data_IF_618275222362
#
_entry.id   IF_618275222362
#
_cell.length_a   1.000
_cell.length_b   1.000
_cell.length_c   1.000
_cell.angle_alpha   90.00
_cell.angle_beta   90.00
_cell.angle_gamma   90.00
#
_symmetry.space_group_name_H-M   'P 1'
#
loop_
_entity.id
_entity.type
_entity.pdbx_description
1 polymer ?
#
# COMPACT_ATOMS: atom_id res chain seq x y z
N UNK A 1 -14.03 -53.10 -15.79
CA UNK A 1 -13.50 -52.59 -14.55
C UNK A 1 -12.03 -52.26 -14.57
N UNK A 2 -11.76 -50.44 -15.33
CA UNK A 2 -10.63 -50.41 -14.71
C UNK A 2 -10.59 -49.66 -13.16
N UNK A 3 -9.55 -50.63 -12.43
CA UNK A 3 -9.57 -50.10 -11.04
C UNK A 3 -9.13 -48.90 -11.17
N UNK A 4 -9.48 -47.47 -10.69
CA UNK A 4 -8.68 -46.60 -10.40
C UNK A 4 -7.28 -46.46 -9.22
N UNK A 5 -6.31 -46.49 -9.96
CA UNK A 5 -5.40 -47.16 -8.44
C UNK A 5 -5.62 -45.76 -7.35
N UNK A 6 -5.67 -46.02 -6.01
CA UNK A 6 -6.33 -45.10 -5.58
C UNK A 6 -4.66 -44.28 -5.33
N UNK A 7 -4.94 -42.77 -5.48
CA UNK A 7 -3.82 -41.75 -5.17
C UNK A 7 -2.98 -42.51 -4.81
N UNK A 8 -1.65 -41.92 -4.84
CA UNK A 8 -0.41 -42.13 -4.13
C UNK A 8 -0.82 -41.61 -2.88
N UNK A 9 -0.97 -42.69 -1.50
CA UNK A 9 -0.84 -41.69 -0.28
C UNK A 9 0.36 -41.29 0.52
N UNK A 10 1.67 -41.62 -0.48
CA UNK A 10 3.05 -40.58 0.09
C UNK A 10 3.37 -40.77 -1.16
N UNK A 11 3.22 -39.32 -0.94
CA UNK A 11 4.38 -38.13 -2.53
C UNK A 11 5.49 -37.90 -1.25
N UNK A 12 6.83 -37.78 -1.59
CA UNK A 12 8.18 -37.83 -1.44
C UNK A 12 7.91 -36.49 -0.63
N UNK A 13 8.41 -36.86 0.74
CA UNK A 13 8.82 -35.86 2.28
C UNK A 13 9.03 -34.26 1.50
N UNK A 14 9.66 -33.76 0.14
CA UNK A 14 10.70 -32.65 -0.50
C UNK A 14 9.59 -32.28 -1.29
N UNK A 15 8.28 -32.83 -1.75
CA UNK A 15 7.36 -32.75 -2.59
C UNK A 15 6.89 -31.42 -2.53
N UNK A 16 6.65 -29.81 -2.92
CA UNK A 16 5.99 -28.66 -2.78
C UNK A 16 4.25 -29.14 -2.10
N UNK A 17 3.97 -28.46 -1.00
CA UNK A 17 2.73 -28.84 -0.97
C UNK A 17 1.87 -28.56 -2.09
N UNK A 18 1.94 -27.44 -2.81
CA UNK A 18 0.94 -26.90 -3.54
C UNK A 18 1.22 -27.73 -4.94
N UNK A 19 2.52 -28.69 -5.48
CA UNK A 19 2.37 -29.57 -6.54
C UNK A 19 1.66 -31.35 -5.59
N UNK A 20 1.70 -31.33 -4.42
CA UNK A 20 1.09 -31.89 -3.92
C UNK A 20 -0.06 -32.10 -4.64
N UNK A 21 -0.99 -30.78 -4.29
CA UNK A 21 -2.43 -30.63 -4.24
C UNK A 21 -2.77 -30.52 -5.86
N UNK A 22 -1.73 -29.94 -6.53
CA UNK A 22 -2.38 -29.79 -7.95
C UNK A 22 -2.24 -31.56 -8.41
N UNK A 23 -1.42 -32.37 -8.08
CA UNK A 23 -1.32 -33.87 -8.54
C UNK A 23 -2.33 -34.70 -7.39
N UNK A 24 -3.43 -34.20 -6.51
CA UNK A 24 -4.17 -34.71 -5.72
C UNK A 24 -5.01 -34.52 -6.60
N UNK A 25 -5.74 -33.24 -7.01
CA UNK A 25 -6.73 -32.73 -7.98
C UNK A 25 -6.62 -33.39 -9.66
N UNK A 26 -5.89 -33.55 -9.99
CA UNK A 26 -5.45 -34.59 -11.33
C UNK A 26 -6.09 -36.00 -11.41
N UNK A 27 -5.74 -36.66 -10.04
CA UNK A 27 -6.02 -38.19 -9.26
C UNK A 27 -7.84 -38.16 -8.86
N UNK A 28 -7.73 -37.07 -8.73
CA UNK A 28 -9.37 -37.36 -8.21
C UNK A 28 -10.30 -38.06 -8.80
N UNK A 29 -11.38 -39.07 -8.05
CA UNK A 29 -11.76 -40.59 -8.40
C UNK A 29 -13.16 -39.30 -9.59
N UNK A 30 -13.66 -38.66 -8.70
CA UNK A 30 -14.55 -37.97 -9.83
C UNK A 30 -14.49 -36.80 -10.94
N UNK A 31 -14.37 -37.10 -11.73
CA UNK A 31 -14.06 -36.36 -12.81
C UNK A 31 -14.28 -34.73 -12.65
N UNK A 32 -15.65 -34.43 -12.04
CA UNK A 32 -15.77 -33.41 -11.57
C UNK A 32 -15.12 -31.97 -10.93
N UNK A 33 -14.16 -33.32 -10.07
CA UNK A 33 -13.23 -32.00 -9.48
C UNK A 33 -12.03 -32.47 -10.02
N UNK A 34 -11.84 -32.50 -11.15
CA UNK A 34 -10.36 -32.43 -11.68
C UNK A 34 -10.58 -30.99 -12.22
N UNK A 35 -9.60 -31.03 -12.92
CA UNK A 35 -9.30 -29.76 -14.05
C UNK A 35 -10.01 -29.62 -15.25
N UNK A 36 -10.34 -28.37 -14.98
CA UNK A 36 -11.44 -28.31 -16.19
C UNK A 36 -10.53 -28.59 -17.73
N UNK A 37 -9.61 -28.00 -17.44
CA UNK A 37 -8.76 -28.01 -18.73
C UNK A 37 -7.21 -28.83 -18.74
N UNK A 38 -6.36 -28.28 -20.06
CA UNK A 38 -4.79 -28.68 -19.63
C UNK A 38 -4.71 -27.56 -19.54
N UNK A 39 -5.01 -26.23 -20.01
CA UNK A 39 -4.87 -25.21 -19.92
C UNK A 39 -4.72 -24.68 -18.12
N UNK A 40 -5.52 -25.11 -17.82
CA UNK A 40 -5.42 -25.15 -15.94
C UNK A 40 -4.68 -25.35 -15.95
N UNK A 41 -4.39 -26.72 -15.65
CA UNK A 41 -3.65 -27.43 -14.87
C UNK A 41 -2.14 -26.74 -15.80
N UNK A 42 -2.09 -26.72 -16.91
CA UNK A 42 -0.51 -26.21 -16.93
C UNK A 42 -0.39 -24.60 -16.06
N UNK A 43 -1.66 -23.94 -15.93
CA UNK A 43 -0.72 -22.44 -15.53
C UNK A 43 -0.66 -22.66 -13.92
N UNK A 44 -1.16 -23.94 -13.32
CA UNK A 44 -0.95 -24.22 -11.97
C UNK A 44 0.03 -24.98 -11.87
N UNK A 45 1.09 -25.77 -12.92
CA UNK A 45 2.41 -26.26 -13.13
C UNK A 45 3.46 -25.63 -13.35
N UNK A 46 3.13 -23.87 -13.83
CA UNK A 46 3.82 -22.99 -14.04
C UNK A 46 3.93 -22.13 -12.64
N UNK A 47 2.55 -22.44 -11.97
CA UNK A 47 2.93 -21.76 -10.28
C UNK A 47 3.95 -22.41 -9.63
N UNK A 48 4.01 -23.83 -9.53
CA UNK A 48 4.80 -24.51 -8.91
C UNK A 48 6.05 -24.27 -9.74
N UNK A 49 6.65 -23.60 -10.47
CA UNK A 49 8.19 -23.64 -11.31
C UNK A 49 8.23 -21.98 -10.60
N UNK A 50 7.45 -21.36 -9.94
CA UNK A 50 7.96 -19.97 -9.26
C UNK A 50 7.23 -19.71 -7.82
N UNK A 51 8.06 -20.32 -6.95
CA UNK A 51 7.74 -20.42 -5.34
C UNK A 51 7.17 -18.91 -4.85
N UNK A 52 7.86 -18.11 -5.24
CA UNK A 52 7.34 -16.80 -4.80
C UNK A 52 6.69 -16.01 -5.27
N UNK A 53 6.05 -16.16 -6.48
CA UNK A 53 4.66 -16.24 -6.91
C UNK A 53 4.05 -16.75 -6.21
N UNK A 54 3.86 -18.39 -6.10
CA UNK A 54 3.01 -19.25 -5.21
C UNK A 54 2.59 -18.59 -3.68
N UNK A 55 3.74 -18.34 -3.01
CA UNK A 55 3.58 -17.76 -1.89
C UNK A 55 2.80 -16.43 -1.53
N UNK A 56 3.02 -15.79 -2.57
CA UNK A 56 1.75 -14.29 -2.55
C UNK A 56 0.54 -15.02 -2.51
N UNK A 57 0.20 -16.06 -4.17
CA UNK A 57 -1.20 -16.37 -4.11
C UNK A 57 -1.60 -17.24 -4.05
N UNK A 58 -0.73 -18.12 -2.99
CA UNK A 58 -1.39 -18.83 -2.06
C UNK A 58 -0.43 -19.07 -0.67
N UNK A 59 -0.86 -17.96 0.30
CA UNK A 59 -0.05 -17.81 1.55
C UNK A 59 -0.33 -19.55 2.54
N UNK A 60 1.04 -19.56 2.97
CA UNK A 60 0.44 -20.90 3.81
C UNK A 60 -0.88 -20.74 5.09
N UNK A 61 -1.08 -21.74 4.92
CA UNK A 61 -2.21 -21.55 6.29
C UNK A 61 -1.79 -21.19 7.66
N UNK A 62 -0.29 -21.61 7.78
CA UNK A 62 0.43 -20.90 9.26
C UNK A 62 1.04 -19.61 8.98
N UNK A 63 1.29 -18.88 7.76
CA UNK A 63 1.22 -17.29 7.40
C UNK A 63 1.07 -16.18 8.42
N UNK A 64 1.65 -15.43 8.79
CA UNK A 64 1.06 -14.17 9.97
C UNK A 64 0.42 -13.61 9.28
N UNK A 65 0.07 -13.12 7.62
CA UNK A 65 -0.82 -12.59 6.73
C UNK A 65 -2.31 -13.46 7.12
N UNK A 66 -2.28 -14.72 7.11
CA UNK A 66 -3.49 -15.28 7.20
C UNK A 66 -4.59 -15.13 8.12
N UNK A 67 -3.66 -15.14 9.57
CA UNK A 67 -3.76 -14.26 10.72
C UNK A 67 -4.83 -13.22 10.64
N UNK A 68 -4.47 -12.19 9.86
CA UNK A 68 -5.25 -11.11 9.98
C UNK A 68 -6.16 -11.04 9.28
N UNK A 69 -6.78 -12.15 8.94
CA UNK A 69 -8.23 -12.03 8.43
C UNK A 69 -9.17 -11.33 9.45
N UNK A 70 -9.95 -10.43 8.77
CA UNK A 70 -11.15 -9.55 9.25
C UNK A 70 -10.24 -8.48 10.17
N UNK A 71 -9.00 -8.28 10.05
CA UNK A 71 -8.25 -7.20 10.39
C UNK A 71 -7.76 -6.32 9.10
N UNK A 72 -8.06 -6.74 7.88
CA UNK A 72 -7.46 -5.54 6.61
C UNK A 72 -8.22 -4.40 6.59
N UNK A 73 -9.02 -3.67 7.25
CA UNK A 73 -9.54 -2.41 6.88
C UNK A 73 -8.75 -1.62 8.04
N UNK A 74 -8.74 -2.08 9.73
CA UNK A 74 -8.60 -1.76 10.33
C UNK A 74 -6.48 -0.88 9.83
N UNK A 75 -6.34 -2.70 9.68
CA UNK A 75 -4.82 -2.10 9.25
C UNK A 75 -4.07 -1.15 8.60
N UNK A 76 -5.10 -0.93 7.18
CA UNK A 76 -4.67 -0.38 6.26
C UNK A 76 -4.52 1.05 6.61
N UNK A 77 -5.92 1.02 7.45
CA UNK A 77 -6.19 2.84 7.90
C UNK A 77 -5.09 3.10 8.95
N UNK A 78 -4.82 2.21 9.70
CA UNK A 78 -3.55 2.41 10.72
C UNK A 78 -1.90 2.56 9.85
N UNK A 79 -1.90 1.65 8.97
CA UNK A 79 -0.93 2.00 8.52
C UNK A 79 -0.49 3.44 7.60
N UNK A 80 -1.64 4.09 6.67
CA UNK A 80 -2.03 4.97 6.43
C UNK A 80 -1.86 6.65 7.74
N UNK A 81 -2.57 6.32 8.70
CA UNK A 81 -3.04 6.97 10.14
C UNK A 81 -1.31 7.20 10.79
N UNK A 82 -0.77 6.46 11.05
CA UNK A 82 0.84 6.44 11.87
C UNK A 82 1.56 7.99 11.02
N UNK A 83 2.24 7.56 9.42
CA UNK A 83 3.22 8.28 9.09
C UNK A 83 2.46 9.99 9.12
N UNK A 84 0.85 9.69 9.05
CA UNK A 84 0.08 11.00 8.53
C UNK A 84 -0.03 11.69 9.91
N UNK A 85 0.08 11.10 10.98
CA UNK A 85 -0.34 11.72 12.31
C UNK A 85 1.46 12.14 12.65
N UNK A 86 2.26 11.71 12.46
CA UNK A 86 3.89 11.51 12.59
C UNK A 86 3.92 12.84 12.29
N UNK A 87 3.71 13.03 11.12
CA UNK A 87 4.14 14.20 9.73
C UNK A 87 3.13 15.52 10.94
N UNK A 88 1.95 15.36 11.00
CA UNK A 88 0.76 16.30 11.71
C UNK A 88 1.86 16.50 13.02
N UNK A 89 2.34 16.06 14.13
CA UNK A 89 2.82 16.49 14.88
C UNK A 89 4.34 17.59 14.85
N UNK A 90 5.06 16.50 13.81
CA UNK A 90 6.13 17.82 13.35
C UNK A 90 5.59 18.52 12.57
N UNK A 91 4.96 19.05 11.74
CA UNK A 91 3.92 20.26 11.25
C UNK A 91 3.93 20.98 12.38
N UNK A 92 2.96 20.70 13.23
CA UNK A 92 2.58 20.88 13.85
C UNK A 92 3.48 21.68 14.77
N UNK A 93 4.56 21.28 15.84
CA UNK A 93 5.69 21.85 16.34
C UNK A 93 6.31 22.74 15.90
N UNK A 94 6.81 22.36 14.79
CA UNK A 94 7.32 23.81 13.62
C UNK A 94 6.72 24.62 13.09
N UNK A 95 5.86 24.80 12.98
CA UNK A 95 5.09 25.92 12.81
C UNK A 95 4.94 26.77 14.49
N UNK A 96 4.57 26.33 15.22
CA UNK A 96 4.03 26.89 16.51
C UNK A 96 5.18 27.56 17.08
N UNK A 97 6.59 26.93 16.44
CA UNK A 97 7.46 27.77 17.27
C UNK A 97 8.08 28.67 15.99
N UNK A 98 8.34 28.66 15.13
CA UNK A 98 8.61 29.66 13.67
C UNK A 98 7.55 30.72 13.30
N UNK A 99 6.18 30.41 13.80
CA UNK A 99 5.33 31.23 13.59
C UNK A 99 4.40 32.17 14.17
N UNK A 100 4.07 31.29 14.99
CA UNK A 100 2.68 31.51 15.95
C UNK A 100 3.55 32.01 17.78
N UNK A 101 4.73 31.74 17.71
CA UNK A 101 5.53 32.09 18.87
C UNK A 101 6.01 33.57 18.11
N UNK A 102 5.71 34.01 17.38
CA UNK A 102 6.69 35.47 16.85
C UNK A 102 4.75 36.62 16.84
N UNK A 103 3.74 35.63 16.55
CA UNK A 103 2.81 36.62 16.18
C UNK A 103 2.37 36.91 17.77
N UNK A 104 1.55 38.00 17.88
CA UNK A 104 1.06 38.58 18.82
C UNK A 104 -0.40 37.98 18.84
N UNK A 105 -0.99 37.03 19.84
CA UNK A 105 -1.87 36.82 19.94
C UNK A 105 -2.62 35.93 18.91
N UNK A 106 -1.95 34.88 18.60
CA UNK A 106 -1.99 34.00 17.20
C UNK A 106 -2.27 32.46 17.96
N UNK A 107 -1.91 32.23 18.96
CA UNK A 107 -1.87 30.36 19.60
C UNK A 107 -3.67 30.12 19.89
N UNK A 108 -4.63 30.78 20.00
CA UNK A 108 -5.83 30.76 19.94
C UNK A 108 -6.41 30.33 18.46
N UNK A 109 -5.88 31.13 17.94
CA UNK A 109 -6.29 31.10 16.34
C UNK A 109 -5.74 30.27 15.82
N UNK A 110 -4.63 29.57 15.86
CA UNK A 110 -3.90 28.68 15.27
C UNK A 110 -4.46 27.38 15.74
N UNK A 111 -4.69 26.94 17.19
CA UNK A 111 -5.47 26.23 17.69
C UNK A 111 -6.33 25.70 17.39
N UNK A 112 -7.73 26.51 16.80
CA UNK A 112 -8.53 26.56 16.54
C UNK A 112 -8.99 26.31 15.10
N UNK A 113 -7.85 26.56 14.54
CA UNK A 113 -7.82 26.60 12.70
C UNK A 113 -7.07 24.85 12.78
N UNK A 114 -5.88 24.24 13.21
CA UNK A 114 -5.44 23.34 13.54
C UNK A 114 -6.31 22.56 13.83
N UNK A 115 -7.24 22.60 14.69
CA UNK A 115 -8.32 21.46 15.61
C UNK A 115 -9.02 20.85 14.29
N UNK A 116 -9.69 22.57 13.65
CA UNK A 116 -10.61 22.51 13.08
C UNK A 116 -10.67 21.36 11.38
N UNK A 117 -9.76 22.19 11.17
CA UNK A 117 -8.41 21.22 9.84
C UNK A 117 -8.20 19.57 9.99
N UNK A 118 -7.82 19.47 11.11
CA UNK A 118 -7.68 18.15 11.44
C UNK A 118 -8.37 17.36 11.37
N UNK A 119 -9.76 17.60 12.45
CA UNK A 119 -10.81 17.39 13.01
C UNK A 119 -11.69 16.93 11.08
N UNK A 120 -11.71 17.54 10.17
CA UNK A 120 -12.65 16.91 8.99
C UNK A 120 -11.55 16.34 8.17
N UNK A 121 -9.85 16.55 8.20
CA UNK A 121 -9.34 15.88 6.92
C UNK A 121 -8.83 14.59 7.39
N UNK A 122 -8.13 13.85 8.73
CA UNK A 122 -8.42 12.92 9.12
C UNK A 122 -9.65 11.92 9.10
N UNK A 123 -10.73 12.14 9.32
CA UNK A 123 -12.34 10.98 9.34
C UNK A 123 -12.01 10.78 7.91
N UNK A 124 -12.30 12.02 6.80
CA UNK A 124 -12.47 12.11 5.65
C UNK A 124 -11.46 10.88 4.90
N UNK A 125 -10.12 11.50 5.16
CA UNK A 125 -9.08 10.50 4.51
C UNK A 125 -9.14 8.94 4.84
N UNK A 126 -8.76 8.95 6.30
CA UNK A 126 -8.76 7.33 6.39
C UNK A 126 -10.04 7.21 6.42
N UNK A 127 -11.43 7.44 6.62
CA UNK A 127 -12.88 6.97 5.92
C UNK A 127 -12.89 6.46 4.66
N UNK A 128 -12.19 7.47 3.31
CA UNK A 128 -12.20 7.03 2.16
C UNK A 128 -11.36 5.82 1.75
N UNK A 129 -10.32 5.68 2.62
CA UNK A 129 -9.39 4.68 2.29
C UNK A 129 -9.84 3.23 3.08
N UNK A 130 -10.49 3.50 4.06
CA UNK A 130 -11.05 1.87 4.84
C UNK A 130 -12.27 1.72 3.78
N UNK A 131 -13.09 2.59 3.19
CA UNK A 131 -13.95 2.11 2.44
C UNK A 131 -13.72 1.91 1.26
N UNK A 132 -12.85 2.00 0.46
CA UNK A 132 -12.07 1.43 -0.84
C UNK A 132 -11.42 0.43 -0.63
N UNK A 133 -11.04 0.22 0.65
CA UNK A 133 -10.43 -1.44 1.16
C UNK A 133 -11.54 -2.78 1.29
N UNK A 134 -12.98 -1.66 2.04
CA UNK A 134 -13.82 -2.90 2.10
C UNK A 134 -14.28 -2.80 1.22
N UNK A 135 -14.49 -2.25 -0.21
CA UNK A 135 -15.17 -2.63 -1.02
C UNK A 135 -14.31 -3.73 -1.59
N UNK A 136 -13.21 -3.65 -1.55
CA UNK A 136 -12.38 -4.45 -2.30
C UNK A 136 -12.86 -5.74 -1.51
N UNK A 137 -12.76 -6.22 -0.22
CA UNK A 137 -13.03 -7.31 0.36
C UNK A 137 -14.35 -7.81 0.57
N UNK A 138 -15.22 -6.72 0.09
CA UNK A 138 -16.96 -7.56 -0.27
C UNK A 138 -17.13 -8.06 -1.33
N UNK A 139 -16.08 -7.31 -2.32
CA UNK A 139 -16.30 -7.98 -3.82
C UNK A 139 -15.38 -9.25 -3.74
N UNK A 140 -14.54 -9.63 -2.90
CA UNK A 140 -13.68 -11.13 -2.72
C UNK A 140 -14.54 -11.96 -1.92
N UNK A 141 -15.40 -11.78 -1.06
CA UNK A 141 -16.14 -12.13 -0.65
C UNK A 141 -17.79 -12.56 -1.10
N UNK A 142 -17.81 -11.61 -1.64
CA UNK A 142 -19.75 -11.69 -2.66
C UNK A 142 -19.13 -13.35 -3.71
N UNK A 143 -18.04 -12.87 -4.44
CA UNK A 143 -16.93 -13.82 -5.22
C UNK A 143 -16.67 -15.56 -5.01
N UNK A 144 -16.85 -15.31 -3.50
CA UNK A 144 -16.44 -16.67 -2.55
C UNK A 144 -18.15 -17.51 -2.91
N UNK A 145 -18.78 -16.93 -3.15
CA UNK A 145 -20.42 -17.25 -3.11
C UNK A 145 -20.65 -17.42 -4.09
N UNK A 146 -20.66 -17.13 -5.39
CA UNK A 146 -21.13 -17.01 -6.72
C UNK A 146 -20.13 -17.17 -7.76
N UNK A 147 -20.68 -18.52 -8.10
CA UNK A 147 -19.29 -18.94 -9.22
C UNK A 147 -19.59 -18.30 -10.48
N UNK A 148 -20.13 -17.48 -10.88
CA UNK A 148 -20.92 -16.81 -12.33
C UNK A 148 -20.01 -14.97 -11.74
N UNK A 149 -19.19 -14.85 -10.98
CA UNK A 149 -18.36 -13.57 -11.23
C UNK A 149 -17.93 -13.13 -12.57
N UNK A 150 -18.73 -12.39 -12.69
CA UNK A 150 -17.81 -11.23 -13.85
C UNK A 150 -16.77 -11.03 -14.32
N UNK A 151 -16.27 -11.80 -15.56
CA UNK A 151 -14.79 -11.88 -15.34
C UNK A 151 -14.19 -10.44 -15.63
N UNK A 152 -15.08 -9.57 -15.80
CA UNK A 152 -13.95 -8.40 -16.36
C UNK A 152 -14.55 -7.47 -14.78
N UNK A 153 -15.29 -8.18 -14.08
CA UNK A 153 -15.23 -7.01 -12.97
C UNK A 153 -14.41 -7.57 -11.93
N UNK A 154 -13.60 -9.00 -12.26
CA UNK A 154 -13.17 -9.70 -11.04
C UNK A 154 -11.37 -8.85 -11.80
N UNK A 155 -11.04 -8.49 -13.18
CA UNK A 155 -9.90 -7.99 -13.24
C UNK A 155 -9.88 -6.65 -12.87
N UNK A 156 -10.89 -5.38 -13.00
CA UNK A 156 -10.78 -4.52 -12.72
C UNK A 156 -10.31 -4.19 -11.09
N UNK A 157 -11.35 -5.45 -10.14
CA UNK A 157 -11.07 -5.42 -8.69
C UNK A 157 -9.57 -5.65 -8.73
N UNK A 158 -8.98 -6.68 -9.18
CA UNK A 158 -7.09 -7.05 -8.92
C UNK A 158 -6.61 -5.89 -9.31
N UNK A 159 -7.07 -4.81 -10.29
CA UNK A 159 -6.33 -3.72 -10.38
C UNK A 159 -6.19 -2.52 -10.07
N UNK A 160 -7.79 -2.51 -9.19
CA UNK A 160 -7.73 -1.87 -8.27
C UNK A 160 -7.06 -2.03 -6.62
N UNK A 161 -6.86 -3.44 -6.06
CA UNK A 161 -6.30 -3.95 -5.58
C UNK A 161 -4.80 -3.27 -5.49
N UNK A 162 -4.25 -3.66 -6.84
CA UNK A 162 -2.75 -3.45 -7.21
C UNK A 162 -2.40 -1.50 -6.90
N UNK A 163 -3.45 -0.69 -7.07
CA UNK A 163 -3.24 0.55 -6.97
C UNK A 163 -3.68 1.08 -6.09
N UNK A 164 -4.29 0.44 -4.44
CA UNK A 164 -5.12 0.69 -3.29
C UNK A 164 -3.75 1.97 -2.95
N UNK A 165 -2.48 1.44 -2.90
CA UNK A 165 -1.39 2.26 -2.46
C UNK A 165 -1.14 3.57 -2.93
N UNK A 166 -1.38 3.32 -4.06
CA UNK A 166 -1.20 4.95 -4.92
C UNK A 166 -2.96 5.62 -4.25
N UNK A 167 -3.71 4.86 -4.41
CA UNK A 167 -4.87 5.77 -3.84
C UNK A 167 -4.89 6.27 -2.61
N UNK A 168 -4.36 5.70 -1.89
CA UNK A 168 -4.05 5.94 -0.38
C UNK A 168 -3.28 7.38 -0.79
N UNK A 169 -1.62 6.88 -1.46
CA UNK A 169 -0.90 8.34 -1.17
C UNK A 169 -1.35 9.34 -2.15
N UNK A 170 -2.39 9.48 -3.17
CA UNK A 170 -2.99 10.75 -3.62
C UNK A 170 -4.19 11.50 -2.35
N UNK A 171 -4.97 10.79 -1.63
CA UNK A 171 -5.84 10.56 -1.24
C UNK A 171 -5.47 11.73 0.28
N UNK A 172 -4.02 10.91 0.56
CA UNK A 172 -3.04 11.40 1.62
C UNK A 172 -2.32 13.31 1.30
N UNK A 173 -1.94 13.29 0.04
CA UNK A 173 -1.26 14.35 -0.64
C UNK A 173 -1.96 14.89 -1.12
N UNK A 174 -3.47 15.12 -1.84
CA UNK A 174 -4.54 16.24 -1.73
C UNK A 174 -4.78 16.62 -0.26
N UNK A 175 -5.05 16.18 0.35
CA UNK A 175 -5.53 16.49 1.48
C UNK A 175 -4.52 17.64 2.56
N UNK A 176 -2.72 16.89 2.42
CA UNK A 176 -1.99 17.66 2.36
C UNK A 176 -1.64 19.21 1.92
N UNK A 177 -1.99 19.01 0.78
CA UNK A 177 -1.96 20.48 -0.34
C UNK A 177 -3.21 20.92 0.00
N UNK A 178 -4.48 20.81 0.09
CA UNK A 178 -5.51 21.25 1.26
C UNK A 178 -5.71 22.03 2.59
N UNK A 179 -4.95 21.49 3.28
CA UNK A 179 -4.54 21.88 4.54
C UNK A 179 -3.91 22.49 4.29
N UNK A 180 -2.81 22.72 3.48
CA UNK A 180 -1.54 24.06 3.24
C UNK A 180 -1.87 24.99 2.68
N UNK A 181 -2.60 25.07 1.74
CA UNK A 181 -3.52 26.52 1.14
C UNK A 181 -4.49 26.88 2.02
N UNK A 182 -5.33 26.13 3.02
CA UNK A 182 -6.44 26.46 3.82
C UNK A 182 -5.55 27.37 5.24
N UNK A 183 -4.48 26.95 5.40
CA UNK A 183 -4.27 26.94 6.53
C UNK A 183 -3.55 28.23 6.94
N UNK A 184 -3.24 28.75 5.69
CA UNK A 184 -1.93 30.72 5.99
C UNK A 184 -3.53 31.40 5.74
N UNK A 185 -4.37 31.26 4.67
CA UNK A 185 -5.65 32.01 4.27
C UNK A 185 -6.69 32.01 5.97
N UNK A 186 -6.55 30.98 6.30
CA UNK A 186 -7.77 30.78 7.51
C UNK A 186 -6.79 32.00 8.51
N UNK A 187 -5.36 31.48 8.63
CA UNK A 187 -4.38 32.55 9.63
C UNK A 187 -4.88 33.82 9.24
N UNK A 188 -4.65 34.23 8.37
CA UNK A 188 -4.64 35.23 7.44
C UNK A 188 -5.96 36.50 7.88
N UNK A 189 -7.18 35.51 7.83
CA UNK A 189 -8.48 35.85 8.53
C UNK A 189 -8.65 36.09 9.40
N UNK A 190 -8.08 35.25 10.63
CA UNK A 190 -8.15 35.46 12.09
C UNK A 190 -6.95 36.38 12.54
N UNK A 191 -6.34 36.70 12.31
CA UNK A 191 -4.73 37.31 12.58
C UNK A 191 -4.57 38.66 11.96
N UNK A 192 -4.57 39.07 10.76
CA UNK A 192 -4.34 39.57 9.43
C UNK A 192 -3.14 39.09 8.98
N UNK A 193 -1.90 39.92 8.13
CA UNK A 193 -0.84 40.00 6.97
C UNK A 193 -0.42 39.43 8.07
N UNK A 194 0.03 37.78 7.55
CA UNK A 194 1.40 36.95 7.61
C UNK A 194 2.88 37.73 7.27
N UNK A 195 3.82 37.77 8.20
CA UNK A 195 4.81 37.95 7.20
C UNK A 195 4.94 37.19 5.92
N UNK A 196 6.29 37.07 5.52
CA UNK A 196 6.39 36.16 4.15
C UNK A 196 7.35 35.18 4.29
N UNK A 197 7.95 35.34 5.70
CA UNK A 197 8.88 34.06 6.22
C UNK A 197 7.84 33.38 6.50
N UNK A 198 6.38 33.79 6.95
CA UNK A 198 5.96 32.49 7.68
C UNK A 198 5.38 31.70 6.53
N UNK A 199 5.06 32.50 5.47
CA UNK A 199 4.31 31.39 4.61
C UNK A 199 5.33 30.52 3.90
N UNK A 200 6.76 31.07 4.07
CA UNK A 200 7.81 29.98 3.37
C UNK A 200 7.76 28.73 4.51
N UNK A 201 7.83 28.84 5.70
CA UNK A 201 7.86 27.86 7.03
C UNK A 201 6.57 27.14 6.25
N UNK A 202 5.35 27.79 6.64
CA UNK A 202 4.12 26.95 5.83
C UNK A 202 4.42 25.89 5.04
N UNK A 203 5.08 26.83 3.69
CA UNK A 203 5.17 25.68 2.53
C UNK A 203 6.36 24.92 2.48
N UNK A 204 7.27 24.82 3.22
CA UNK A 204 8.73 24.09 3.47
C UNK A 204 8.08 22.74 3.91
N UNK A 205 7.42 23.03 5.55
CA UNK A 205 6.95 22.22 6.39
C UNK A 205 5.58 21.04 5.96
N UNK A 206 5.06 21.97 4.44
CA UNK A 206 3.77 20.84 3.93
C UNK A 206 4.59 19.95 3.01
N UNK A 207 5.54 20.86 2.20
CA UNK A 207 6.14 19.93 1.44
C UNK A 207 6.99 18.57 2.02
N UNK A 208 7.35 18.72 3.09
CA UNK A 208 7.92 17.70 3.79
C UNK A 208 7.28 16.54 4.80
N UNK A 209 5.96 17.71 4.86
CA UNK A 209 5.11 16.41 5.32
C UNK A 209 4.21 15.07 4.16
N UNK A 210 4.00 15.80 3.44
CA UNK A 210 3.24 15.63 1.98
C UNK A 210 4.06 14.68 1.49
N UNK A 211 5.70 14.83 1.32
CA UNK A 211 6.43 13.31 1.05
C UNK A 211 6.45 12.40 2.07
N UNK A 212 6.08 12.47 3.09
CA UNK A 212 5.84 11.47 3.96
C UNK A 212 4.51 10.94 3.89
N UNK A 213 3.67 11.81 4.21
CA UNK A 213 2.03 11.12 3.80
C UNK A 213 2.00 10.43 1.97
N UNK A 214 2.72 10.74 1.07
CA UNK A 214 2.88 10.26 -0.28
C UNK A 214 3.16 9.00 -0.26
N UNK A 215 4.82 8.98 0.63
CA UNK A 215 5.42 7.50 0.31
C UNK A 215 5.05 6.41 1.03
N UNK A 216 5.11 6.84 2.29
CA UNK A 216 5.02 5.49 3.28
C UNK A 216 4.02 4.88 3.68
N UNK A 217 2.08 6.06 3.39
CA UNK A 217 1.15 5.17 3.13
C UNK A 217 1.55 4.21 1.62
N UNK A 218 2.41 4.81 0.74
CA UNK A 218 1.87 4.19 -0.63
C UNK A 218 2.60 2.96 -0.59
N UNK A 219 3.84 3.02 0.12
CA UNK A 219 4.21 1.35 0.05
C UNK A 219 3.71 0.59 1.42
N UNK A 220 3.36 1.17 2.34
CA UNK A 220 2.68 0.23 3.87
C UNK A 220 1.70 -0.53 2.80
N UNK A 221 0.75 0.02 2.25
CA UNK A 221 -0.49 0.26 1.80
C UNK A 221 -0.38 -1.27 0.47
N UNK A 222 0.42 -0.75 -0.24
CA UNK A 222 0.98 -2.11 -1.62
C UNK A 222 0.88 -3.56 -0.75
N UNK A 223 2.12 -2.95 -0.31
CA UNK A 223 2.86 -4.37 0.35
C UNK A 223 1.53 -5.37 1.39
N UNK A 224 0.96 -4.94 2.14
CA UNK A 224 0.01 -5.36 2.85
C UNK A 224 -1.10 -5.82 2.07
N UNK A 225 -1.55 -4.97 0.98
CA UNK A 225 -2.94 -5.34 -0.33
C UNK A 225 -2.41 -6.29 -0.92
N UNK A 226 -0.88 -6.45 -1.75
CA UNK A 226 -0.33 -7.65 -2.20
C UNK A 226 -0.19 -8.78 -1.52
N UNK A 227 -0.27 -9.02 -0.19
CA UNK A 227 -0.17 -10.12 0.51
C UNK A 227 -1.14 -10.69 1.33
N UNK A 228 -2.32 -9.81 1.47
CA UNK A 228 -3.56 -10.04 2.20
C UNK A 228 -4.72 -9.75 1.39
N UNK A 229 -5.08 -8.65 0.60
CA UNK A 229 -6.31 -8.96 -0.13
C UNK A 229 -6.20 -9.05 -1.67
N UNK A 230 -5.02 -9.39 -2.22
CA UNK A 230 -4.96 -9.32 -3.65
C UNK A 230 -5.19 -11.52 -3.54
N UNK A 231 -4.54 -11.97 -2.86
CA UNK A 231 -4.74 -13.57 -3.24
C UNK A 231 -6.40 -13.73 -3.01
N UNK A 232 -6.96 -13.08 -2.06
CA UNK A 232 -8.81 -13.37 -2.01
C UNK A 232 -9.04 -13.22 -3.11
N UNK A 233 -8.90 -12.14 -4.28
CA UNK A 233 -9.19 -11.87 -5.21
C UNK A 233 -8.61 -12.77 -6.73
N UNK A 234 -7.91 -13.48 -6.29
CA UNK A 234 -6.96 -14.81 -7.62
C UNK A 234 -7.81 -15.61 -6.86
N UNK A 235 -8.28 -16.51 -6.10
CA UNK A 235 -8.69 -17.45 -5.12
C UNK A 235 -9.86 -17.69 -6.21
N UNK A 236 -10.71 -16.81 -6.22
CA UNK A 236 -12.09 -17.08 -7.57
C UNK A 236 -11.70 -16.92 -8.70
N UNK A 237 -11.07 -16.56 -9.45
CA UNK A 237 -10.52 -16.12 -10.82
C UNK A 237 -9.33 -16.69 -11.18
N UNK A 238 -9.00 -16.62 -12.36
CA UNK A 238 -8.06 -16.96 -13.58
C UNK A 238 -7.07 -16.24 -13.11
N UNK A 239 -5.95 -16.54 -12.20
CA UNK A 239 -5.06 -15.82 -11.85
C UNK A 239 -4.04 -14.99 -13.55
N UNK A 240 -4.59 -16.40 -14.50
CA UNK A 240 -4.05 -15.83 -16.13
C UNK A 240 -4.12 -14.73 -16.32
N UNK A 241 -5.24 -14.21 -15.67
CA UNK A 241 -5.93 -12.80 -16.93
C UNK A 241 -5.53 -11.48 -16.89
N UNK A 242 -4.49 -11.48 -15.70
CA UNK A 242 -4.04 -10.03 -15.48
C UNK A 242 -3.34 -10.08 -16.48
N UNK A 243 -3.15 -8.65 -17.28
CA UNK A 243 -2.38 -8.34 -18.15
C UNK A 243 -0.72 -7.89 -17.59
N UNK A 244 0.55 -8.33 -17.87
CA UNK A 244 1.70 -8.08 -17.44
C UNK A 244 1.85 -6.62 -17.14
N UNK A 245 1.47 -5.72 -17.96
CA UNK A 245 1.23 -4.23 -17.70
C UNK A 245 1.10 -3.43 -16.55
N UNK A 246 0.27 -4.31 -15.99
CA UNK A 246 -0.95 -3.84 -14.63
C UNK A 246 1.05 -3.78 -13.41
N UNK A 247 1.65 -4.65 -13.79
CA UNK A 247 2.80 -4.90 -12.39
C UNK A 247 3.98 -4.06 -12.86
N UNK A 248 4.04 -3.91 -13.83
CA UNK A 248 4.55 -2.87 -14.90
C UNK A 248 4.54 -1.26 -14.19
N UNK A 249 3.46 -1.00 -14.42
CA UNK A 249 2.90 0.34 -13.97
C UNK A 249 3.37 0.65 -12.08
N UNK A 250 2.86 -0.75 -11.62
CA UNK A 250 3.43 -0.60 -10.12
C UNK A 250 4.60 -0.18 -9.94
N UNK A 251 5.15 -1.07 -10.68
CA UNK A 251 6.84 -1.09 -10.57
C UNK A 251 7.58 0.32 -10.73
N UNK A 252 6.98 1.30 -12.19
CA UNK A 252 7.41 2.79 -12.35
C UNK A 252 6.60 3.53 -10.88
N UNK A 253 5.66 3.51 -10.50
CA UNK A 253 5.08 4.15 -9.69
C UNK A 253 6.16 3.78 -8.00
N UNK A 254 6.69 2.88 -7.81
CA UNK A 254 6.68 2.31 -6.62
C UNK A 254 8.41 3.06 -6.67
N UNK A 255 9.28 3.51 -8.22
CA UNK A 255 9.96 3.89 -8.53
C UNK A 255 10.16 5.99 -8.02
N UNK A 256 8.78 5.87 -8.37
CA UNK A 256 8.31 7.56 -7.69
C UNK A 256 8.63 7.67 -6.54
N UNK A 257 7.59 7.10 -5.70
CA UNK A 257 7.39 7.38 -4.78
C UNK A 257 8.86 6.80 -3.04
N UNK A 258 9.79 5.60 -4.30
CA UNK A 258 10.96 6.16 -3.99
C UNK A 258 11.73 7.15 -3.50
N UNK A 259 11.79 8.00 -4.60
CA UNK A 259 12.34 9.01 -4.58
C UNK A 259 11.71 10.36 -4.00
N UNK A 260 10.95 10.23 -3.99
CA UNK A 260 10.12 11.13 -2.42
C UNK A 260 10.33 10.32 -1.35
N UNK A 261 10.54 8.91 -0.91
CA UNK A 261 10.91 8.95 0.32
C UNK A 261 12.45 9.37 0.61
N UNK A 262 13.76 9.15 -0.29
CA UNK A 262 14.40 9.96 0.24
C UNK A 262 14.89 11.50 -0.15
N UNK A 263 13.71 12.23 -0.48
CA UNK A 263 13.97 13.42 -0.51
C UNK A 263 13.70 13.82 0.81
N UNK A 264 12.68 13.51 1.57
CA UNK A 264 12.36 13.50 3.16
C UNK A 264 13.68 14.23 4.09
N UNK A 265 14.42 13.29 4.24
CA UNK A 265 15.83 13.03 4.92
C UNK A 265 17.12 14.28 3.89
N UNK A 266 16.91 14.41 2.56
CA UNK A 266 17.65 15.19 1.79
C UNK A 266 17.15 16.38 2.25
N UNK A 267 15.93 16.95 2.00
CA UNK A 267 15.46 18.62 2.31
C UNK A 267 15.26 18.62 4.03
N UNK A 268 15.58 17.68 4.92
CA UNK A 268 15.84 17.74 6.51
C UNK A 268 17.32 17.97 6.21
N UNK A 269 18.18 17.82 5.80
CA UNK A 269 19.47 17.92 6.08
C UNK A 269 19.65 19.54 5.23
N UNK A 270 19.01 19.94 4.06
CA UNK A 270 19.48 20.91 3.69
C UNK A 270 18.55 22.04 4.41
N UNK A 271 17.68 21.64 5.02
CA UNK A 271 16.78 22.80 5.74
C UNK A 271 17.98 22.82 6.96
N UNK A 272 18.38 21.97 7.91
CA UNK A 272 19.87 22.26 8.66
C UNK A 272 20.97 23.30 8.72
N UNK A 273 21.01 23.62 7.37
CA UNK A 273 21.73 24.41 7.33
C UNK A 273 21.31 26.04 6.86
N UNK A 274 19.99 25.89 7.10
CA UNK A 274 19.44 27.55 6.87
C UNK A 274 18.85 28.06 7.97
N UNK A 275 19.07 27.40 9.60
CA UNK A 275 18.46 27.45 10.66
C UNK A 275 19.55 27.70 11.95
N UNK A 276 18.56 28.67 12.91
CA UNK A 276 19.71 28.37 14.35
C UNK A 276 19.79 27.68 15.01
N UNK A 277 21.00 27.73 15.51
CA UNK A 277 21.38 26.57 16.35
C UNK A 277 20.02 25.58 17.40
N UNK A 278 18.80 26.60 18.42
CA UNK A 278 18.08 25.99 18.88
C UNK A 278 17.39 25.67 18.07
N UNK A 279 17.02 25.11 16.35
CA UNK A 279 16.32 24.57 16.01
C UNK A 279 16.66 22.53 15.64
N UNK A 280 18.06 22.76 15.34
CA UNK A 280 18.90 22.05 15.08
C UNK A 280 18.58 20.54 15.58
N UNK A 281 18.26 20.58 16.84
CA UNK A 281 17.58 18.97 17.36
C UNK A 281 16.70 18.68 16.87
N UNK A 282 15.25 19.38 16.66
CA UNK A 282 14.18 18.93 15.84
C UNK A 282 14.53 18.51 14.26
N UNK A 283 14.91 19.55 13.75
CA UNK A 283 15.58 18.98 12.19
C UNK A 283 16.50 17.67 12.04
N UNK A 284 17.28 18.02 13.31
CA UNK A 284 17.87 16.40 13.52
C UNK A 284 17.69 15.32 13.90
N UNK A 285 16.53 14.82 14.41
CA UNK A 285 15.39 13.92 15.01
C UNK A 285 15.03 13.72 13.75
N UNK A 286 14.01 14.84 13.31
CA UNK A 286 13.94 14.15 12.06
C UNK A 286 14.68 13.95 10.27
N UNK A 287 16.06 14.20 10.55
CA UNK A 287 16.87 14.04 9.55
C UNK A 287 16.96 12.47 9.62
N UNK A 288 17.44 11.95 11.19
CA UNK A 288 17.43 10.16 12.17
C UNK A 288 16.38 10.05 11.27
N UNK A 289 15.06 9.93 11.39
CA UNK A 289 14.16 9.18 11.85
C UNK A 289 13.38 8.76 10.14
N UNK A 290 13.75 10.36 9.15
CA UNK A 290 13.56 10.09 7.51
C UNK A 290 14.81 9.32 6.99
N UNK A 291 16.19 9.41 7.48
CA UNK A 291 16.73 8.33 6.97
C UNK A 291 16.60 6.77 6.93
N UNK A 292 16.42 6.43 8.65
CA UNK A 292 16.17 5.26 8.70
C UNK A 292 14.68 5.16 8.04
N UNK A 293 13.61 5.63 8.33
CA UNK A 293 12.16 5.72 7.27
C UNK A 293 12.98 5.19 6.29
N UNK A 294 13.48 6.10 5.04
CA UNK A 294 13.78 5.83 3.77
C UNK A 294 14.65 4.53 3.61
N UNK A 295 15.61 4.13 4.45
CA UNK A 295 16.33 2.79 4.33
C UNK A 295 15.44 1.28 4.59
N UNK A 296 14.43 1.88 5.55
CA UNK A 296 12.95 0.82 5.47
C UNK A 296 12.31 0.79 4.24
N UNK A 297 12.02 1.87 3.58
CA UNK A 297 11.28 2.10 2.73
C UNK A 297 11.64 1.47 1.45
N UNK A 298 13.26 1.56 1.40
CA UNK A 298 14.09 0.74 0.75
C UNK A 298 14.04 -0.60 0.20
N UNK A 299 13.86 -1.60 1.75
CA UNK A 299 14.00 -2.85 2.08
C UNK A 299 12.16 -3.08 1.44
N UNK A 300 11.41 -2.48 1.66
CA UNK A 300 10.01 -2.70 1.49
C UNK A 300 9.70 -2.44 -0.03
N UNK A 301 10.82 -1.81 -0.68
CA UNK A 301 10.44 -1.45 -2.23
C UNK A 301 11.50 -3.14 -3.17
N UNK A 302 12.24 -2.73 -2.55
CA UNK A 302 13.17 -4.50 -3.19
C UNK A 302 12.13 -5.92 -3.22
N UNK A 303 11.71 -5.78 -1.71
CA UNK A 303 10.45 -6.79 -1.80
C UNK A 303 9.90 -7.08 -2.75
N UNK A 304 8.73 -5.73 -2.69
CA UNK A 304 8.15 -5.38 -3.51
C UNK A 304 8.39 -5.73 -4.80
N UNK A 305 9.34 -5.08 -5.78
CA UNK A 305 10.38 -5.16 -6.79
C UNK A 305 10.17 -6.72 -7.48
N UNK A 306 10.57 -7.77 -6.34
CA UNK A 306 11.27 -8.79 -6.57
C UNK A 306 9.51 -9.76 -6.27
N UNK A 307 8.49 -9.55 -5.71
CA UNK A 307 7.28 -9.83 -5.63
C UNK A 307 6.86 -9.76 -7.12
N UNK A 308 6.81 -8.44 -7.74
CA UNK A 308 6.32 -8.11 -8.54
C UNK A 308 6.58 -8.44 -9.88
N UNK A 309 8.21 -8.64 -9.89
CA UNK A 309 8.70 -9.45 -10.94
C UNK A 309 8.50 -10.89 -11.14
N UNK A 310 7.77 -11.65 -10.23
CA UNK A 310 7.72 -12.89 -9.83
C UNK A 310 6.66 -13.10 -10.50
N UNK A 311 5.19 -11.99 -10.48
CA UNK A 311 3.73 -12.24 -10.82
C UNK A 311 3.93 -11.73 -12.00
N UNK A 312 4.69 -10.82 -12.46
CA UNK A 312 5.08 -10.52 -13.91
C UNK A 312 5.34 -11.82 -14.89
N UNK A 313 6.53 -12.70 -14.30
CA UNK A 313 7.06 -13.40 -14.93
C UNK A 313 5.99 -14.42 -15.10
N UNK A 314 5.37 -15.08 -14.33
CA UNK A 314 4.21 -16.00 -14.45
C UNK A 314 3.29 -15.55 -15.27
N UNK A 315 2.71 -14.31 -14.97
CA UNK A 315 1.54 -14.00 -16.12
C UNK A 315 2.39 -14.02 -17.31
N UNK A 316 3.48 -13.85 -17.81
CA UNK A 316 4.22 -13.53 -19.10
C UNK A 316 3.94 -14.99 -19.71
N UNK A 317 4.41 -16.04 -18.77
CA UNK A 317 4.61 -17.54 -19.29
C UNK A 317 3.16 -18.19 -19.30
N UNK A 318 2.16 -18.03 -18.51
CA UNK A 318 0.53 -18.23 -18.90
C UNK A 318 0.19 -17.62 -20.42
N UNK A 319 0.04 -16.69 -20.57
CA UNK A 319 -0.04 -15.52 -21.49
C UNK A 319 0.65 -16.69 -23.00
N UNK A 320 1.89 -16.82 -22.82
CA UNK A 320 2.50 -17.43 -24.11
C UNK A 320 2.16 -19.09 -24.18
N UNK A 321 1.85 -19.63 -22.81
CA UNK A 321 1.10 -20.83 -23.20
C UNK A 321 -0.11 -21.23 -23.77
N UNK A 322 -0.82 -20.46 -23.48
CA UNK A 322 -2.47 -20.32 -24.23
C UNK A 322 -2.46 -20.24 -25.75
N UNK A 323 -1.31 -19.16 -26.29
CA UNK A 323 -1.06 -18.92 -27.93
C UNK A 323 -0.72 -20.14 -28.26
#
# INVERSE_FOLDING_TARGET
GISLADPPQHLPSDCPEHLVSVLQKCLAPDPAHRWRSGAELASQLELCLNPRAQQILFPASKSWFTKLKGWEVPLVVLIVAIPNILAGIFNFFHNQKHIVEHLKNSQDAFWKIQSAINMIAYPTGLGLIGWLTWLLLRFAADSETDSKSDLQKSIVMQKRCLRLGHYAALICTAEWIIAGIAYPISMHYAIGSLPATAYIHFLGSLILCGLIAASYPFFGVTYFSLHTIYPRLIQNSDFTQLAPDSYQQLKRLSWVYLIMAFLVPTLSIASLAMINLNDKIAIGILTVAGTLGAVSIFRVFQTLQADLDALEELSRRVHSSLK
#
